data_IF_760342925505
#
_entry.id   IF_760342925505
#
_cell.length_a   1.000
_cell.length_b   1.000
_cell.length_c   1.000
_cell.angle_alpha   90.00
_cell.angle_beta   90.00
_cell.angle_gamma   90.00
#
_symmetry.space_group_name_H-M   'P 1'
#
loop_
_entity.id
_entity.type
_entity.pdbx_description
1 polymer ?
#
# COMPACT_ATOMS: atom_id res chain seq x y z
N UNK A 1 24.65 -81.21 -30.38
CA UNK A 1 25.11 -79.88 -31.00
C UNK A 1 23.84 -79.33 -30.24
N UNK A 2 24.35 -78.01 -29.79
CA UNK A 2 23.74 -77.00 -29.27
C UNK A 2 23.01 -76.58 -27.83
N UNK A 3 23.96 -76.67 -26.80
CA UNK A 3 23.02 -76.15 -25.55
C UNK A 3 22.74 -74.58 -25.72
N UNK A 4 21.84 -74.50 -25.13
CA UNK A 4 20.99 -73.36 -24.70
C UNK A 4 21.15 -72.60 -23.54
N UNK A 5 21.90 -72.01 -23.55
CA UNK A 5 21.93 -70.78 -22.19
C UNK A 5 20.95 -69.87 -22.08
N UNK A 6 20.02 -69.83 -20.68
CA UNK A 6 19.25 -69.18 -19.94
C UNK A 6 19.67 -67.83 -19.87
N UNK A 7 19.31 -66.99 -19.90
CA UNK A 7 19.85 -65.37 -19.46
C UNK A 7 18.95 -65.38 -18.35
N UNK A 8 19.96 -64.59 -17.15
CA UNK A 8 19.57 -65.07 -15.68
C UNK A 8 19.44 -63.56 -15.90
N UNK A 9 18.13 -63.02 -15.40
CA UNK A 9 17.94 -61.92 -14.78
C UNK A 9 17.62 -61.88 -13.38
N UNK A 10 18.98 -60.96 -13.34
CA UNK A 10 19.10 -60.27 -12.47
C UNK A 10 18.59 -59.44 -11.47
N UNK A 11 17.04 -59.88 -10.53
CA UNK A 11 16.50 -58.76 -9.73
C UNK A 11 17.42 -58.08 -8.61
N UNK A 12 16.98 -56.92 -8.78
CA UNK A 12 17.88 -56.18 -7.59
C UNK A 12 17.25 -55.94 -6.59
N UNK A 13 17.68 -56.57 -5.43
CA UNK A 13 16.94 -56.17 -4.05
C UNK A 13 16.55 -54.94 -3.52
N UNK A 14 15.47 -55.28 -3.14
CA UNK A 14 14.58 -53.99 -2.90
C UNK A 14 14.59 -53.66 -1.12
N UNK A 15 15.79 -52.68 -0.80
CA UNK A 15 16.34 -52.25 0.68
C UNK A 15 15.11 -51.56 0.55
N UNK A 16 14.34 -52.50 2.32
CA UNK A 16 12.99 -51.46 2.85
C UNK A 16 13.70 -50.10 3.37
N UNK A 17 12.72 -49.56 3.99
CA UNK A 17 13.26 -48.15 4.76
C UNK A 17 13.45 -48.90 6.28
N UNK A 18 14.48 -47.77 6.98
CA UNK A 18 14.40 -48.25 8.25
C UNK A 18 13.29 -47.20 8.79
N UNK A 19 13.29 -47.30 10.18
CA UNK A 19 12.47 -46.95 11.28
C UNK A 19 13.30 -44.94 11.50
N UNK A 20 14.61 -45.26 11.74
CA UNK A 20 15.89 -43.98 11.63
C UNK A 20 16.25 -43.73 10.60
N UNK A 21 15.85 -43.76 9.34
CA UNK A 21 15.62 -42.83 8.15
C UNK A 21 14.59 -42.48 7.88
N UNK A 22 12.98 -42.35 8.09
CA UNK A 22 11.96 -41.92 8.35
C UNK A 22 11.78 -41.56 8.83
N UNK A 23 12.46 -41.10 10.45
CA UNK A 23 12.58 -39.91 11.62
C UNK A 23 13.69 -38.67 11.13
N UNK A 24 14.64 -39.30 10.16
CA UNK A 24 15.95 -38.39 10.06
C UNK A 24 15.12 -37.72 8.24
N UNK A 25 14.47 -38.41 7.82
CA UNK A 25 13.63 -37.55 7.06
C UNK A 25 12.34 -36.82 7.34
N UNK A 26 11.59 -36.60 8.25
CA UNK A 26 10.71 -36.63 9.02
C UNK A 26 11.19 -34.77 9.37
N UNK A 27 12.13 -35.05 10.18
CA UNK A 27 12.49 -33.63 10.84
C UNK A 27 13.30 -32.72 9.73
N UNK A 28 14.15 -33.04 8.43
CA UNK A 28 14.69 -32.35 7.42
C UNK A 28 13.64 -31.59 7.28
N UNK A 29 12.68 -32.60 6.66
CA UNK A 29 11.24 -31.94 6.19
C UNK A 29 10.18 -30.56 6.96
N UNK A 30 10.20 -30.77 8.46
CA UNK A 30 10.12 -30.18 9.03
C UNK A 30 10.50 -28.94 9.46
N UNK A 31 12.10 -28.55 9.39
CA UNK A 31 12.89 -27.85 9.35
C UNK A 31 12.68 -27.06 7.95
N UNK A 32 12.39 -27.58 6.56
CA UNK A 32 12.32 -26.95 5.50
C UNK A 32 10.70 -26.34 5.19
N UNK A 33 10.34 -26.68 5.93
CA UNK A 33 8.48 -26.42 6.31
C UNK A 33 8.48 -25.01 6.64
N UNK A 34 9.24 -25.11 7.93
CA UNK A 34 9.30 -24.22 8.81
C UNK A 34 9.89 -22.22 7.93
N UNK A 35 11.25 -22.46 6.98
CA UNK A 35 11.58 -22.13 6.60
C UNK A 35 10.64 -21.38 5.50
N UNK A 36 9.69 -22.23 4.79
CA UNK A 36 8.61 -21.99 3.88
C UNK A 36 7.81 -21.08 4.52
N UNK A 37 7.60 -21.42 5.90
CA UNK A 37 6.31 -20.56 6.49
C UNK A 37 7.19 -19.05 6.88
N UNK A 38 7.95 -18.55 6.82
CA UNK A 38 8.56 -17.89 7.21
C UNK A 38 8.13 -16.50 5.96
N UNK A 39 9.12 -17.56 4.85
CA UNK A 39 8.60 -17.01 3.65
C UNK A 39 7.38 -16.24 3.05
N UNK A 40 6.11 -17.30 3.60
CA UNK A 40 4.97 -16.68 3.00
C UNK A 40 4.66 -15.43 4.05
N UNK A 41 4.99 -15.01 5.37
CA UNK A 41 5.06 -14.48 6.31
C UNK A 41 5.23 -12.82 5.58
N UNK A 42 6.88 -12.90 5.34
CA UNK A 42 7.45 -11.73 4.34
C UNK A 42 6.60 -11.50 2.94
N UNK A 43 5.78 -12.66 2.35
CA UNK A 43 5.39 -12.24 1.26
C UNK A 43 4.34 -11.95 1.86
N UNK A 44 3.18 -12.10 2.06
CA UNK A 44 2.09 -11.44 2.93
C UNK A 44 1.98 -9.91 2.83
N UNK A 45 3.61 -9.49 3.83
CA UNK A 45 3.54 -8.26 4.67
C UNK A 45 4.33 -7.49 3.37
N UNK A 46 5.13 -7.79 2.32
CA UNK A 46 5.63 -6.88 0.86
C UNK A 46 3.78 -6.88 0.04
N UNK A 47 2.84 -7.66 0.44
CA UNK A 47 2.16 -7.35 -0.88
C UNK A 47 0.90 -6.72 0.00
N UNK A 48 0.50 -6.23 1.57
CA UNK A 48 0.14 -5.66 2.05
C UNK A 48 0.75 -4.09 2.02
N UNK A 49 1.99 -3.81 2.20
CA UNK A 49 2.87 -2.37 1.72
C UNK A 49 2.53 -2.35 0.27
N UNK A 50 2.72 -2.98 -0.56
CA UNK A 50 2.10 -2.37 -1.89
C UNK A 50 0.79 -2.09 -2.71
N UNK A 51 -0.09 -2.67 -1.95
CA UNK A 51 -1.28 -2.11 -2.03
C UNK A 51 -1.71 -0.74 -1.08
N UNK A 52 -1.25 -0.37 -0.09
CA UNK A 52 -1.06 0.49 0.81
C UNK A 52 -1.05 1.68 -0.50
N UNK A 53 0.72 1.15 -0.62
CA UNK A 53 1.27 2.31 -2.04
C UNK A 53 0.43 3.03 -2.83
N UNK A 54 -0.16 1.72 -3.49
CA UNK A 54 -1.07 2.07 -4.58
C UNK A 54 -2.41 2.62 -4.35
N UNK A 55 -3.28 2.15 -3.30
CA UNK A 55 -4.16 2.94 -2.51
C UNK A 55 -3.96 4.26 -2.25
N UNK A 56 -3.02 4.53 -1.45
CA UNK A 56 -2.11 6.05 -1.32
C UNK A 56 -2.19 6.95 -2.55
N UNK A 57 -1.14 6.10 -3.43
CA UNK A 57 -1.40 6.64 -4.88
C UNK A 57 -2.71 7.66 -5.38
N UNK A 58 -3.04 6.19 -5.73
CA UNK A 58 -4.89 6.71 -6.29
C UNK A 58 -5.48 7.74 -5.40
N UNK A 59 -5.46 7.94 -3.83
CA UNK A 59 -6.63 8.46 -3.07
C UNK A 59 -5.38 10.14 -3.53
N UNK A 60 -4.48 10.11 -3.33
CA UNK A 60 -3.06 11.39 -3.43
C UNK A 60 -4.13 12.04 -4.75
N UNK A 61 -3.58 10.76 -5.64
CA UNK A 61 -4.44 11.83 -7.04
C UNK A 61 -5.43 12.02 -7.31
N UNK A 62 -6.67 11.44 -7.10
CA UNK A 62 -8.02 12.14 -6.53
C UNK A 62 -8.07 12.93 -5.52
N UNK A 63 -7.45 13.07 -4.87
CA UNK A 63 -7.49 15.12 -4.24
C UNK A 63 -6.61 15.93 -4.96
N UNK A 64 -6.04 15.31 -5.77
CA UNK A 64 -4.96 16.54 -6.28
C UNK A 64 -6.04 17.09 -7.30
N UNK A 65 -6.74 16.19 -8.36
CA UNK A 65 -7.75 16.50 -9.14
C UNK A 65 -9.06 17.08 -8.39
N UNK A 66 -9.78 17.02 -7.49
CA UNK A 66 -10.63 17.57 -6.89
C UNK A 66 -10.52 18.78 -6.88
N UNK A 67 -9.13 19.50 -6.02
CA UNK A 67 -8.54 20.11 -5.80
C UNK A 67 -8.25 21.31 -7.32
N UNK A 68 -8.11 20.72 -8.54
CA UNK A 68 -7.61 21.23 -9.42
C UNK A 68 -9.14 21.53 -10.23
N UNK A 69 -9.89 21.02 -9.72
CA UNK A 69 -11.34 21.06 -10.30
C UNK A 69 -12.10 22.47 -9.61
N UNK A 70 -11.54 22.75 -8.47
CA UNK A 70 -12.01 24.43 -7.63
C UNK A 70 -11.52 25.49 -8.64
N UNK A 71 -12.48 26.32 -8.50
CA UNK A 71 -12.43 27.35 -9.16
C UNK A 71 -10.92 28.23 -8.49
N UNK A 72 -10.17 28.85 -9.19
CA UNK A 72 -9.41 29.68 -8.91
C UNK A 72 -9.56 31.49 -7.82
N UNK A 73 -9.84 30.90 -6.53
CA UNK A 73 -10.65 31.86 -6.09
C UNK A 73 -10.01 32.14 -4.56
N UNK A 74 -9.93 33.57 -4.23
CA UNK A 74 -8.93 34.51 -3.30
C UNK A 74 -9.91 34.75 -2.12
N UNK A 75 -11.07 34.62 -2.23
CA UNK A 75 -12.22 34.83 -0.92
C UNK A 75 -12.02 34.13 0.48
N UNK A 76 -11.52 34.53 1.48
CA UNK A 76 -11.09 34.88 2.35
C UNK A 76 -11.57 34.11 3.62
N UNK A 77 -13.23 33.66 3.18
CA UNK A 77 -13.98 33.16 4.25
C UNK A 77 -14.60 31.67 3.68
N UNK A 78 -13.97 30.99 2.51
CA UNK A 78 -14.63 29.65 2.31
C UNK A 78 -14.11 28.96 1.57
N UNK A 79 -12.76 28.58 1.04
CA UNK A 79 -12.16 28.13 0.01
C UNK A 79 -10.80 27.20 0.51
N UNK A 80 -10.88 26.11 -0.21
CA UNK A 80 -9.82 25.00 -0.03
C UNK A 80 -8.48 25.39 -0.72
N UNK A 81 -8.28 26.31 -1.64
CA UNK A 81 -7.25 26.85 -2.34
C UNK A 81 -6.91 28.10 -1.53
N UNK A 82 -7.18 28.52 -0.24
CA UNK A 82 -6.11 29.41 0.57
C UNK A 82 -5.09 29.24 0.78
N UNK A 83 -4.24 30.01 1.36
CA UNK A 83 -3.03 29.42 1.33
C UNK A 83 -2.83 28.81 2.82
N UNK A 84 -2.49 28.43 3.44
CA UNK A 84 -2.64 27.69 4.67
C UNK A 84 -2.13 25.84 4.59
N UNK A 85 -2.78 25.16 5.53
CA UNK A 85 -2.66 23.77 5.66
C UNK A 85 -4.19 24.08 5.75
N UNK A 86 -4.62 22.28 5.03
CA UNK A 86 -6.15 21.52 4.95
C UNK A 86 -6.14 20.71 5.29
N UNK A 87 -7.31 19.89 5.53
CA UNK A 87 -8.46 20.48 5.97
C UNK A 87 -8.75 21.31 7.15
N UNK A 88 -9.36 22.62 7.16
CA UNK A 88 -9.94 23.22 8.16
C UNK A 88 -11.08 22.45 8.52
N UNK A 89 -11.60 23.35 9.46
CA UNK A 89 -13.47 23.48 9.57
C UNK A 89 -14.20 23.65 8.18
N UNK A 90 -13.51 25.09 7.21
CA UNK A 90 -14.75 25.02 6.28
C UNK A 90 -14.25 23.84 5.14
N UNK A 91 -13.46 23.27 4.96
CA UNK A 91 -13.40 21.77 4.10
C UNK A 91 -14.31 20.60 4.71
N UNK A 92 -14.22 20.53 6.29
CA UNK A 92 -15.29 20.05 6.41
C UNK A 92 -17.00 20.22 6.48
N UNK A 93 -16.75 21.52 6.58
CA UNK A 93 -18.53 22.01 6.28
C UNK A 93 -19.21 21.88 4.49
N UNK A 94 -18.02 22.51 4.17
CA UNK A 94 -18.41 21.90 2.61
C UNK A 94 -18.22 20.48 1.87
N UNK A 95 -17.46 19.76 2.90
CA UNK A 95 -17.78 18.01 2.52
C UNK A 95 -16.70 17.52 1.90
N UNK A 96 -15.71 18.59 1.55
CA UNK A 96 -14.53 18.34 0.82
C UNK A 96 -13.39 17.07 1.75
N UNK A 97 -14.16 17.12 3.13
CA UNK A 97 -13.11 16.59 3.84
C UNK A 97 -13.84 16.20 5.42
N UNK A 98 -13.99 14.57 6.23
CA UNK A 98 -14.63 14.46 7.39
C UNK A 98 -14.04 15.12 8.53
N UNK A 99 -12.77 15.62 8.78
CA UNK A 99 -12.22 16.28 9.93
C UNK A 99 -11.27 16.86 9.22
N UNK A 100 -10.86 17.82 10.38
CA UNK A 100 -9.76 19.09 10.60
C UNK A 100 -8.46 18.10 10.71
N UNK A 101 -7.36 18.78 9.67
CA UNK A 101 -6.25 18.31 9.48
C UNK A 101 -5.80 16.50 9.57
N UNK A 102 -5.22 15.89 10.64
CA UNK A 102 -5.43 14.48 10.53
C UNK A 102 -6.48 13.96 11.05
N UNK A 103 -7.95 14.12 11.28
CA UNK A 103 -8.88 13.91 11.63
C UNK A 103 -9.95 13.73 10.35
N UNK A 104 -8.66 14.17 9.35
CA UNK A 104 -9.44 13.85 7.52
C UNK A 104 -9.14 12.35 7.56
N UNK A 105 -9.55 11.51 8.44
CA UNK A 105 -9.43 10.06 8.05
C UNK A 105 -10.19 9.12 7.17
N UNK A 106 -9.71 8.22 6.03
CA UNK A 106 -10.72 7.88 4.89
C UNK A 106 -10.45 5.88 5.08
N UNK A 107 -10.71 5.48 4.66
CA UNK A 107 -10.85 4.52 3.43
C UNK A 107 -10.31 4.33 2.27
N UNK A 108 -9.98 2.96 2.00
CA UNK A 108 -9.38 2.66 0.45
C UNK A 108 -10.04 3.42 -0.90
N UNK A 109 -11.33 3.66 -0.50
CA UNK A 109 -12.13 4.36 -1.59
C UNK A 109 -12.73 6.27 -1.41
N UNK A 110 -11.88 6.46 -0.17
CA UNK A 110 -11.96 7.91 0.00
C UNK A 110 -13.36 7.84 0.91
N UNK A 111 -13.61 6.99 1.51
CA UNK A 111 -15.38 7.01 2.30
C UNK A 111 -15.16 6.97 4.03
N UNK A 112 -16.14 6.95 4.73
CA UNK A 112 -15.80 7.09 5.89
C UNK A 112 -16.70 5.53 6.15
N UNK A 113 -17.13 4.36 5.63
CA UNK A 113 -17.85 3.41 6.03
C UNK A 113 -17.30 2.37 6.00
N UNK A 114 -15.95 2.64 6.24
CA UNK A 114 -14.65 1.07 6.29
C UNK A 114 -13.90 1.67 7.19
N UNK A 115 -12.84 0.91 7.09
CA UNK A 115 -11.55 0.81 8.06
C UNK A 115 -10.61 2.09 7.72
N UNK A 116 -10.73 2.84 8.74
CA UNK A 116 -10.07 4.62 8.40
C UNK A 116 -8.95 3.88 8.81
N UNK A 117 -8.18 4.36 7.67
CA UNK A 117 -6.81 3.99 7.61
C UNK A 117 -5.36 5.03 7.07
N UNK A 118 -6.27 5.74 5.94
CA UNK A 118 -5.56 7.18 5.76
C UNK A 118 -6.18 8.40 5.93
N UNK A 119 -5.12 8.96 6.13
CA UNK A 119 -5.74 10.55 6.53
C UNK A 119 -5.23 11.26 5.64
N UNK A 120 -5.87 11.68 5.11
CA UNK A 120 -5.60 13.07 3.41
C UNK A 120 -5.65 14.23 4.18
N UNK A 121 -4.37 15.10 3.44
CA UNK A 121 -4.23 17.04 4.30
C UNK A 121 -3.36 17.60 2.97
N UNK A 122 -3.55 18.76 2.71
CA UNK A 122 -2.70 19.48 1.72
C UNK A 122 -2.50 20.70 2.03
N UNK A 123 -1.70 21.72 1.36
CA UNK A 123 -1.20 22.44 1.38
C UNK A 123 -1.09 23.80 0.10
N UNK A 124 -1.27 24.98 0.41
CA UNK A 124 -1.28 25.63 -0.53
C UNK A 124 -0.42 26.90 -0.54
N UNK A 125 0.53 27.26 -1.09
CA UNK A 125 1.24 28.25 -1.24
C UNK A 125 0.52 29.02 -2.44
N UNK A 126 0.58 29.93 -2.38
CA UNK A 126 0.23 31.17 -2.86
C UNK A 126 1.34 31.92 -3.95
N UNK A 127 1.37 32.18 -4.88
CA UNK A 127 2.00 32.91 -5.96
C UNK A 127 3.79 31.85 -6.07
N UNK A 128 3.62 30.76 -6.21
CA UNK A 128 4.72 29.61 -6.31
C UNK A 128 4.17 28.56 -7.36
N UNK A 129 5.19 28.42 -8.70
CA UNK A 129 6.13 29.02 -8.50
C UNK A 129 6.22 30.34 -9.04
N UNK A 130 5.28 30.93 -9.55
CA UNK A 130 5.55 32.34 -9.70
C UNK A 130 4.27 33.12 -9.67
N UNK A 131 3.71 34.27 -10.04
CA UNK A 131 2.88 35.29 -9.21
C UNK A 131 1.99 34.54 -10.10
N UNK A 132 0.58 34.95 -9.50
CA UNK A 132 -1.04 34.12 -10.18
C UNK A 132 -1.21 32.44 -10.78
N UNK A 133 0.05 32.02 -9.57
CA UNK A 133 0.34 30.18 -9.29
C UNK A 133 -0.16 30.19 -8.08
N UNK A 134 -0.28 28.99 -7.83
CA UNK A 134 -0.89 28.39 -6.43
C UNK A 134 -0.22 26.98 -6.88
N UNK A 135 0.65 26.50 -5.43
CA UNK A 135 0.96 25.35 -5.16
C UNK A 135 0.17 24.10 -4.59
N UNK A 136 0.01 23.56 -4.81
CA UNK A 136 -0.60 22.66 -3.97
C UNK A 136 0.07 21.48 -3.79
N UNK A 137 0.30 20.64 -2.25
CA UNK A 137 1.33 19.58 -1.68
C UNK A 137 -0.06 18.95 -0.86
N UNK A 138 -0.14 17.51 -1.52
CA UNK A 138 -1.10 17.02 -1.00
C UNK A 138 -0.57 15.84 -0.41
N UNK A 139 -0.73 15.17 1.25
CA UNK A 139 -0.31 14.29 1.76
C UNK A 139 -1.14 13.27 1.98
N UNK A 140 -0.52 11.86 1.76
CA UNK A 140 -1.57 10.75 2.63
C UNK A 140 -0.44 10.16 3.37
N UNK A 141 -1.32 9.67 4.69
CA UNK A 141 -0.63 9.01 5.80
C UNK A 141 -1.31 7.93 5.80
N UNK A 142 -0.59 6.73 6.36
CA UNK A 142 -1.02 5.45 7.10
C UNK A 142 -0.15 4.71 8.28
N UNK A 143 -0.82 4.00 8.90
CA UNK A 143 0.05 3.30 9.72
C UNK A 143 -0.10 1.63 9.23
N UNK A 144 1.66 1.37 9.07
CA UNK A 144 1.52 -0.09 8.64
C UNK A 144 2.60 -0.46 9.88
N UNK A 145 1.46 -1.94 10.64
CA UNK A 145 2.66 -2.27 11.56
C UNK A 145 3.23 -1.10 12.47
N UNK A 146 2.45 -0.28 12.65
CA UNK A 146 3.13 0.42 13.93
C UNK A 146 3.68 1.63 13.71
N UNK A 147 4.18 1.38 12.18
CA UNK A 147 4.96 2.38 11.69
C UNK A 147 4.44 3.79 10.87
N UNK A 148 4.12 4.50 10.73
CA UNK A 148 4.01 5.81 10.02
C UNK A 148 4.62 5.87 8.47
N UNK A 149 3.55 6.01 7.82
CA UNK A 149 4.49 5.69 6.44
C UNK A 149 2.98 7.20 5.46
N UNK A 150 3.69 7.80 4.45
CA UNK A 150 3.39 8.82 3.41
C UNK A 150 3.88 9.20 2.59
N UNK A 151 3.20 9.45 1.55
CA UNK A 151 3.43 9.94 0.22
C UNK A 151 2.90 11.59 0.04
N UNK A 152 4.16 11.93 -0.79
CA UNK A 152 3.30 13.31 -1.15
C UNK A 152 3.18 13.52 -2.40
N UNK A 153 2.45 14.29 -2.89
CA UNK A 153 2.17 14.98 -4.57
C UNK A 153 2.17 16.31 -4.09
N UNK A 154 2.32 17.02 -5.51
CA UNK A 154 2.95 18.18 -5.80
C UNK A 154 2.33 18.65 -7.00
N UNK A 155 1.25 19.45 -7.26
CA UNK A 155 0.69 19.74 -8.32
C UNK A 155 0.67 21.71 -8.05
N UNK A 156 0.19 22.34 -9.71
CA UNK A 156 0.39 23.30 -9.47
C UNK A 156 -0.83 24.37 -10.49
N UNK A 157 -1.79 24.91 -9.75
CA UNK A 157 -2.92 25.69 -9.87
C UNK A 157 -2.80 27.07 -10.62
N UNK A 158 -3.55 26.96 -12.17
CA UNK A 158 -3.27 28.86 -12.42
C UNK A 158 -3.97 29.42 -12.62
N UNK A 159 -3.83 30.70 -11.84
CA UNK A 159 -4.92 31.75 -12.39
C UNK A 159 -5.85 31.65 -14.13
N UNK A 160 -6.74 31.05 -14.08
CA UNK A 160 -7.64 31.02 -15.05
C UNK A 160 -8.41 32.26 -14.88
#
# INVERSE_FOLDING_TARGET
MKTVHGSQFTVHGQKGLTLIEVLIALTILSIGLLGVALMQVTSISGGMFGREMAVSTTLGQDMLEKLRTLEYTSLTTDNALLSGNHPDSTDVSDGLAVGVGSANITDERGQTTGPQIYTRTWSVTDSSPATNMKTLTVTISWTAKGAAHSIIMTGVKVRS
#
